data_IF_752328455449
#
_entry.id   IF_752328455449
#
_cell.length_a   1.000
_cell.length_b   1.000
_cell.length_c   1.000
_cell.angle_alpha   90.00
_cell.angle_beta   90.00
_cell.angle_gamma   90.00
#
_symmetry.space_group_name_H-M   'P 1'
#
loop_
_entity.id
_entity.type
_entity.pdbx_description
1 polymer ?
#
# COMPACT_ATOMS: atom_id res chain seq x y z
N UNK A 1 -20.39 1.75 -1.93
CA UNK A 1 -20.96 2.75 -0.78
C UNK A 1 -22.01 3.49 -0.97
N UNK A 2 -21.56 4.75 -1.55
CA UNK A 2 -22.50 5.65 -1.71
C UNK A 2 -23.50 5.68 -3.10
N UNK A 3 -23.53 4.44 -3.78
CA UNK A 3 -24.29 4.04 -4.68
C UNK A 3 -25.43 2.83 -3.87
N UNK A 4 -25.26 2.40 -3.02
CA UNK A 4 -26.19 1.75 -2.02
C UNK A 4 -26.64 2.50 -1.36
N UNK A 5 -26.66 3.74 -0.38
CA UNK A 5 -27.07 4.32 -0.22
C UNK A 5 -28.10 5.70 -0.59
N UNK A 6 -28.21 5.40 -2.21
CA UNK A 6 -28.89 6.58 -3.02
C UNK A 6 -27.86 8.17 -3.03
N UNK A 7 -26.99 8.45 -2.78
CA UNK A 7 -25.95 9.38 -2.73
C UNK A 7 -25.05 9.29 -3.18
N UNK A 8 -25.29 8.59 -4.89
CA UNK A 8 -24.21 8.44 -5.55
C UNK A 8 -24.37 9.67 -6.69
N UNK A 9 -23.18 10.32 -6.68
CA UNK A 9 -23.16 11.78 -7.86
C UNK A 9 -22.23 10.78 -8.37
N UNK A 10 -21.54 11.26 -9.54
CA UNK A 10 -20.43 10.75 -10.30
C UNK A 10 -19.29 11.79 -9.99
N UNK A 11 -19.35 12.78 -9.70
CA UNK A 11 -18.33 13.61 -9.65
C UNK A 11 -17.53 12.80 -7.92
N UNK A 12 -18.31 12.49 -6.51
CA UNK A 12 -17.43 12.33 -5.67
C UNK A 12 -16.46 10.68 -6.35
N UNK A 13 -16.92 9.48 -6.76
CA UNK A 13 -16.57 9.20 -8.06
C UNK A 13 -15.22 9.16 -8.58
N UNK A 14 -14.95 10.71 -9.32
CA UNK A 14 -13.93 11.10 -10.03
C UNK A 14 -12.67 11.57 -9.02
N UNK A 15 -13.50 12.54 -8.31
CA UNK A 15 -12.72 12.68 -7.06
C UNK A 15 -11.94 12.09 -6.01
N UNK A 16 -12.29 11.20 -5.98
CA UNK A 16 -11.37 9.80 -4.96
C UNK A 16 -10.97 9.18 -6.08
N UNK A 17 -11.32 8.72 -7.01
CA UNK A 17 -10.24 8.01 -8.22
C UNK A 17 -9.00 8.81 -7.96
N UNK A 18 -9.12 10.23 -8.38
CA UNK A 18 -7.73 11.10 -8.74
C UNK A 18 -7.11 11.35 -7.43
N UNK A 19 -7.94 11.67 -6.37
CA UNK A 19 -6.53 11.84 -5.09
C UNK A 19 -5.89 10.37 -4.92
N UNK A 20 -6.72 8.79 -5.40
CA UNK A 20 -5.99 7.64 -4.98
C UNK A 20 -5.08 7.92 -5.86
N UNK A 21 -5.11 8.21 -7.24
CA UNK A 21 -4.03 8.00 -8.75
C UNK A 21 -2.98 8.94 -8.36
N UNK A 22 -3.40 10.03 -7.36
CA UNK A 22 -2.36 11.30 -7.12
C UNK A 22 -1.50 10.74 -6.04
N UNK A 23 -1.63 10.12 -5.31
CA UNK A 23 -1.33 9.48 -3.77
C UNK A 23 -0.49 8.25 -4.39
N UNK A 24 -0.93 7.68 -5.03
CA UNK A 24 -0.49 6.63 -6.01
C UNK A 24 1.06 6.95 -6.58
N UNK A 25 1.06 7.88 -7.38
CA UNK A 25 1.88 8.48 -8.35
C UNK A 25 3.07 9.04 -7.27
N UNK A 26 2.49 9.91 -6.39
CA UNK A 26 2.97 10.26 -5.48
C UNK A 26 4.64 8.95 -4.68
N UNK A 27 3.92 8.39 -4.00
CA UNK A 27 4.55 7.07 -3.86
C UNK A 27 5.39 6.32 -4.21
N UNK A 28 5.09 6.45 -5.73
CA UNK A 28 5.76 5.78 -6.44
C UNK A 28 7.26 6.43 -6.69
N UNK A 29 7.15 7.95 -6.68
CA UNK A 29 8.10 9.12 -7.19
C UNK A 29 8.86 9.27 -6.11
N UNK A 30 8.41 9.21 -4.85
CA UNK A 30 9.31 8.90 -3.11
C UNK A 30 9.82 8.01 -3.43
N UNK A 31 9.80 6.83 -3.90
CA UNK A 31 10.10 5.35 -3.80
C UNK A 31 11.23 5.53 -4.89
N UNK A 32 11.27 5.91 -5.99
CA UNK A 32 11.88 6.34 -7.25
C UNK A 32 13.06 7.14 -6.70
N UNK A 33 12.86 8.07 -6.21
CA UNK A 33 13.75 9.05 -5.51
C UNK A 33 14.73 8.21 -4.38
N UNK A 34 14.34 7.35 -2.94
CA UNK A 34 15.02 7.15 -2.36
C UNK A 34 15.58 6.26 -2.74
N UNK A 35 15.35 5.57 -3.68
CA UNK A 35 16.14 4.22 -4.35
C UNK A 35 17.30 5.10 -5.27
N UNK A 36 16.75 5.78 -5.80
CA UNK A 36 18.27 6.93 -6.41
C UNK A 36 19.29 7.69 -5.62
N UNK A 37 18.76 8.13 -4.24
CA UNK A 37 19.59 8.64 -2.91
C UNK A 37 20.48 7.58 -2.71
N UNK A 38 19.74 6.24 -2.51
CA UNK A 38 20.00 5.50 -1.67
C UNK A 38 21.44 4.42 -2.80
N UNK A 39 21.66 5.00 -3.62
CA UNK A 39 22.60 4.40 -4.33
C UNK A 39 22.14 2.69 -4.75
N UNK A 40 21.22 2.28 -4.75
CA UNK A 40 20.58 0.67 -4.54
C UNK A 40 20.75 0.16 -6.00
N UNK A 41 21.82 -0.14 -6.52
CA UNK A 41 21.65 -1.69 -7.79
C UNK A 41 20.41 -2.26 -8.00
N UNK A 42 19.78 -1.28 -8.06
CA UNK A 42 17.98 -2.23 -8.65
C UNK A 42 18.37 -3.43 -9.72
N UNK A 43 18.30 -4.80 -9.20
CA UNK A 43 17.41 -5.52 -9.81
C UNK A 43 16.20 -5.99 -9.37
N UNK A 44 15.58 -4.82 -9.06
CA UNK A 44 13.75 -5.20 -8.71
C UNK A 44 13.30 -4.49 -10.49
N UNK A 45 12.51 -4.51 -10.53
CA UNK A 45 11.79 -4.09 -11.97
C UNK A 45 11.18 -2.69 -11.58
N UNK A 46 10.84 -1.58 -12.58
CA UNK A 46 10.14 -0.91 -12.02
C UNK A 46 8.51 -1.21 -11.87
N UNK A 47 8.47 -1.99 -12.30
CA UNK A 47 7.29 -3.05 -12.57
C UNK A 47 6.66 -3.39 -10.91
N UNK A 48 7.62 -3.64 -10.37
CA UNK A 48 7.16 -4.63 -9.04
C UNK A 48 6.87 -3.21 -7.81
N UNK A 49 7.78 -1.84 -7.64
CA UNK A 49 7.96 -0.75 -7.02
C UNK A 49 6.02 -0.65 -7.03
N UNK A 50 5.64 -0.12 -8.72
CA UNK A 50 4.32 -0.12 -9.05
C UNK A 50 2.85 -0.88 -8.70
N UNK A 51 3.39 -2.02 -8.49
CA UNK A 51 2.97 -3.34 -7.88
C UNK A 51 2.83 -3.44 -6.32
N UNK A 52 3.70 -3.09 -5.53
CA UNK A 52 3.86 -2.22 -4.11
C UNK A 52 3.15 -1.78 -4.07
N UNK A 53 3.32 -0.52 -4.64
CA UNK A 53 2.12 0.81 -4.26
C UNK A 53 0.87 0.47 -4.39
N UNK A 54 0.89 -0.44 -5.38
CA UNK A 54 -0.32 -0.42 -5.61
C UNK A 54 -1.34 -1.41 -4.80
N UNK A 55 -0.73 -2.62 -4.57
CA UNK A 55 -1.64 -3.33 -3.50
C UNK A 55 -2.85 -2.90 -2.43
N UNK A 56 -2.32 -1.97 -2.23
CA UNK A 56 -3.32 -1.07 -1.05
C UNK A 56 -4.38 -1.17 -1.58
N UNK A 57 -4.99 -0.58 -3.00
CA UNK A 57 -6.07 -0.88 -3.61
C UNK A 57 -6.84 -2.34 -3.36
N UNK A 58 -6.30 -3.35 -3.32
CA UNK A 58 -6.79 -4.54 -3.15
C UNK A 58 -7.38 -4.93 -1.52
N UNK A 59 -6.39 -4.10 -0.64
CA UNK A 59 -6.98 -4.32 0.89
C UNK A 59 -8.20 -3.68 0.75
N UNK A 60 -8.36 -1.97 0.06
CA UNK A 60 -9.39 -1.19 -0.02
C UNK A 60 -10.44 -1.85 -0.08
N UNK A 61 -10.62 -2.46 -1.20
CA UNK A 61 -11.66 -3.46 -1.66
C UNK A 61 -12.67 -4.19 -0.37
N UNK A 62 -11.37 -5.38 -0.07
CA UNK A 62 -11.97 -6.28 1.16
C UNK A 62 -12.34 -5.58 1.83
N UNK A 63 -11.95 -3.82 2.96
CA UNK A 63 -12.34 -3.26 3.43
C UNK A 63 -14.36 -2.71 3.40
N UNK A 64 -14.01 -2.36 1.94
CA UNK A 64 -15.46 -1.91 1.68
C UNK A 64 -16.10 -3.05 1.36
N UNK A 65 -16.28 -4.17 1.57
CA UNK A 65 -16.96 -5.39 0.93
C UNK A 65 -17.30 -5.70 2.55
N UNK A 66 -16.79 -5.61 3.60
CA UNK A 66 -16.84 -5.82 4.90
C UNK A 66 -17.80 -4.67 5.75
N UNK A 67 -17.29 -3.27 5.15
CA UNK A 67 -18.22 -2.79 5.36
C UNK A 67 -20.03 -2.99 5.15
N UNK A 68 -20.10 -3.28 3.78
CA UNK A 68 -21.05 -3.65 3.29
C UNK A 68 -22.30 -4.60 3.92
N UNK A 69 -21.27 -5.83 4.55
CA UNK A 69 -22.03 -6.95 5.05
C UNK A 69 -22.19 -7.01 6.47
N UNK A 70 -21.67 -6.40 7.04
CA UNK A 70 -20.86 -6.60 8.67
C UNK A 70 -21.49 -4.77 9.33
N UNK A 71 -21.58 -3.84 8.65
CA UNK A 71 -21.57 -2.08 8.86
C UNK A 71 -20.46 -1.79 9.25
N UNK A 72 -20.60 -1.01 10.46
CA UNK A 72 -19.86 -0.25 11.29
C UNK A 72 -18.94 -1.34 11.96
N UNK A 73 -18.94 -2.27 12.43
CA UNK A 73 -17.81 -3.27 12.98
C UNK A 73 -17.52 -4.18 12.39
N UNK A 74 -18.11 -4.37 10.77
CA UNK A 74 -17.25 -5.12 9.62
C UNK A 74 -16.21 -4.05 8.71
N UNK A 75 -16.19 -2.88 9.17
CA UNK A 75 -15.16 -1.89 8.89
C UNK A 75 -14.02 -1.83 10.06
N UNK A 76 -14.14 -1.98 10.93
CA UNK A 76 -12.77 -2.29 11.94
C UNK A 76 -12.09 -3.31 11.55
N UNK A 77 -13.07 -4.19 12.06
CA UNK A 77 -12.52 -5.47 11.76
C UNK A 77 -11.88 -6.13 10.47
N UNK A 78 -12.21 -5.62 9.12
CA UNK A 78 -11.50 -5.83 7.92
C UNK A 78 -10.90 -4.64 7.88
N UNK A 79 -10.53 -3.89 8.05
CA UNK A 79 -9.74 -2.78 8.03
C UNK A 79 -8.14 -3.15 9.16
N UNK A 80 -8.43 -3.74 10.00
CA UNK A 80 -7.57 -4.45 11.12
C UNK A 80 -7.00 -5.84 10.55
N UNK A 81 -7.26 -6.44 9.97
CA UNK A 81 -7.41 -7.76 8.87
C UNK A 81 -6.27 -7.57 7.96
N UNK A 82 -6.65 -6.62 7.19
CA UNK A 82 -6.52 -6.32 6.28
C UNK A 82 -5.09 -5.56 6.05
N UNK A 83 -4.74 -4.73 7.00
CA UNK A 83 -3.72 -4.21 7.20
C UNK A 83 -2.53 -5.15 7.90
N UNK A 84 -3.27 -5.98 8.55
CA UNK A 84 -1.87 -6.64 9.24
C UNK A 84 -1.61 -7.21 8.09
N UNK A 85 -2.32 -8.64 7.54
CA UNK A 85 -2.22 -9.25 6.04
C UNK A 85 -1.14 -8.54 5.06
N UNK A 86 -1.39 -7.29 4.51
CA UNK A 86 -1.29 -6.45 3.48
C UNK A 86 0.95 -6.54 4.40
N UNK A 87 0.94 -5.42 5.56
CA UNK A 87 2.01 -5.51 6.32
C UNK A 87 2.93 -6.93 5.98
N UNK A 88 2.29 -8.05 6.33
CA UNK A 88 3.12 -9.20 6.54
C UNK A 88 3.45 -10.11 4.93
N UNK A 89 2.44 -9.55 3.80
CA UNK A 89 2.53 -9.89 2.57
C UNK A 89 3.74 -9.59 2.08
N UNK A 90 4.07 -7.59 2.13
CA UNK A 90 5.08 -7.22 2.16
C UNK A 90 5.98 -7.65 2.33
N UNK A 91 6.33 -7.59 3.92
CA UNK A 91 7.37 -8.08 4.35
C UNK A 91 7.69 -9.89 4.04
N UNK A 92 7.14 -10.42 3.81
CA UNK A 92 7.19 -11.73 3.12
C UNK A 92 7.85 -11.75 1.86
N UNK A 93 7.23 -11.04 1.19
CA UNK A 93 7.50 -10.96 -0.39
C UNK A 93 9.18 -10.57 -0.66
N UNK A 94 9.38 -9.60 0.19
CA UNK A 94 10.07 -8.77 0.23
C UNK A 94 11.67 -9.56 0.98
N UNK A 95 10.95 -10.08 1.72
CA UNK A 95 12.41 -10.83 2.65
C UNK A 95 12.52 -12.12 1.51
N UNK A 96 11.64 -12.97 0.53
CA UNK A 96 11.90 -13.60 -0.26
C UNK A 96 12.67 -13.07 -1.45
N UNK A 97 12.59 -11.80 -1.76
CA UNK A 97 13.27 -10.96 -3.23
C UNK A 97 14.91 -10.52 -2.89
N UNK A 98 15.10 -10.50 -1.42
CA UNK A 98 16.34 -10.10 -0.72
C UNK A 98 17.06 -11.47 -0.40
N UNK A 99 16.12 -12.52 0.23
CA UNK A 99 17.44 -13.74 0.54
C UNK A 99 18.16 -14.16 -0.57
N UNK A 100 17.51 -14.20 -1.64
CA UNK A 100 18.71 -14.83 -3.20
C UNK A 100 20.01 -13.80 -3.63
N UNK A 101 19.76 -12.39 -3.03
CA UNK A 101 20.80 -11.50 -3.24
C UNK A 101 21.63 -11.00 -2.48
N UNK A 102 21.39 -11.59 -0.60
CA UNK A 102 22.25 -11.51 0.45
C UNK A 102 23.15 -12.47 0.40
N UNK A 103 23.47 -12.91 -0.64
CA UNK A 103 25.05 -13.70 -0.83
C UNK A 103 25.60 -13.14 -2.09
N UNK A 104 25.15 -11.80 -2.77
CA UNK A 104 25.88 -11.47 -3.58
C UNK A 104 26.62 -10.19 -3.66
N UNK A 105 25.94 -9.23 -2.34
CA UNK A 105 26.14 -7.67 -1.79
C UNK A 105 26.37 -7.75 -0.94
N UNK A 106 27.61 -6.58 -0.57
CA UNK A 106 28.02 -6.54 1.20
C UNK A 106 26.84 -6.07 2.12
N UNK A 107 26.51 -6.21 3.12
CA UNK A 107 25.45 -6.12 4.38
C UNK A 107 24.95 -5.05 4.53
N UNK A 108 25.53 -3.97 4.25
CA UNK A 108 25.08 -2.93 4.36
C UNK A 108 24.51 -1.74 3.87
N UNK A 109 24.25 -2.20 2.74
CA UNK A 109 23.10 -2.09 0.79
C UNK A 109 22.14 -2.77 1.43
N UNK A 110 22.38 -4.10 1.73
CA UNK A 110 20.91 -4.67 2.28
C UNK A 110 20.11 -4.32 3.48
N UNK A 111 21.12 -3.64 4.65
CA UNK A 111 19.91 -3.20 5.84
C UNK A 111 19.58 -1.80 4.99
N UNK A 112 20.11 -1.10 4.81
CA UNK A 112 19.31 -0.19 4.23
C UNK A 112 18.13 -0.43 3.14
N UNK A 113 18.18 -0.88 2.54
CA UNK A 113 17.15 -1.63 1.38
C UNK A 113 16.14 -1.97 2.27
N UNK A 114 15.95 -2.68 3.55
CA UNK A 114 15.33 -3.46 4.62
C UNK A 114 14.48 -2.36 5.12
N UNK A 115 15.53 -0.85 5.42
CA UNK A 115 15.27 -0.12 6.60
C UNK A 115 14.11 1.00 5.45
N UNK A 116 14.20 1.17 4.14
CA UNK A 116 13.23 1.71 3.41
C UNK A 116 12.19 0.97 2.93
N UNK A 117 12.16 -0.12 3.28
CA UNK A 117 10.83 -0.79 2.78
C UNK A 117 10.16 -1.14 3.77
N UNK A 118 10.54 -1.40 5.36
CA UNK A 118 9.87 -1.38 6.21
C UNK A 118 9.14 -0.38 7.16
N UNK A 119 10.12 0.94 6.32
CA UNK A 119 9.26 2.63 6.75
C UNK A 119 7.89 2.76 5.43
N UNK A 120 8.19 1.92 4.01
CA UNK A 120 6.82 1.97 2.92
C UNK A 120 5.84 1.23 3.62
N UNK A 121 6.19 -0.04 4.16
CA UNK A 121 5.24 -1.62 4.60
C UNK A 121 4.55 -0.69 6.27
N UNK A 122 5.44 0.05 6.73
CA UNK A 122 4.51 0.76 8.29
C UNK A 122 3.14 1.98 7.90
N UNK A 123 4.35 2.47 6.76
CA UNK A 123 3.61 4.09 6.12
C UNK A 123 1.90 3.45 5.61
N UNK A 124 2.35 2.68 5.36
CA UNK A 124 0.81 1.70 4.18
C UNK A 124 -0.33 1.74 5.27
N UNK A 125 -0.24 1.25 6.45
CA UNK A 125 -1.59 0.78 7.32
C UNK A 125 -2.32 1.89 7.71
N UNK A 126 -1.08 2.89 7.99
CA UNK A 126 -1.64 4.85 8.64
C UNK A 126 -2.02 5.17 7.21
N UNK A 127 -1.49 5.42 5.91
CA UNK A 127 -2.30 5.48 4.86
C UNK A 127 -3.72 5.03 4.78
N UNK A 128 -4.12 3.41 4.63
CA UNK A 128 -5.24 2.98 3.96
C UNK A 128 -6.35 3.81 5.69
N UNK A 129 -5.76 3.48 6.59
CA UNK A 129 -6.80 4.07 7.32
C UNK A 129 -6.80 5.53 7.79
N UNK A 130 -6.21 6.33 6.84
CA UNK A 130 -6.55 7.97 6.33
C UNK A 130 -7.77 7.73 5.07
N UNK A 131 -7.21 7.00 4.15
CA UNK A 131 -8.03 6.97 3.22
C UNK A 131 -9.66 6.33 3.47
N UNK A 132 -9.30 5.05 3.79
CA UNK A 132 -10.80 4.91 4.05
C UNK A 132 -12.07 5.42 5.32
N UNK A 133 -10.99 6.49 5.97
CA UNK A 133 -11.84 7.31 6.68
C UNK A 133 -12.70 8.17 5.65
N UNK A 134 -11.79 9.00 5.33
CA UNK A 134 -12.76 9.81 4.60
C UNK A 134 -13.80 9.48 3.87
N UNK A 135 -13.76 7.98 3.23
CA UNK A 135 -15.06 7.16 2.72
C UNK A 135 -16.06 7.05 3.33
N UNK A 136 -15.60 6.37 4.89
CA UNK A 136 -16.52 5.89 5.76
C UNK A 136 -17.36 6.93 6.87
N UNK A 137 -16.67 7.97 6.97
CA UNK A 137 -16.93 8.51 8.35
C UNK A 137 -17.56 9.77 7.17
#
# INVERSE_FOLDING_TARGET
>A
IFGFQGRFSPEYLGILSSEAFGWLLLEVLLSLFAIYILNIQNNISYLDIVAYCGYKFVSMIVVLISYITLDRPGYYFGLLYVSVALAFFLIRSLKLKILPHAEAYPSECNKRRIYLLLLIALVQPLMMWWLTRRVVL
#
